data_IF_622692926467
#
_entry.id   IF_622692926467
#
_cell.length_a   1.000
_cell.length_b   1.000
_cell.length_c   1.000
_cell.angle_alpha   90.00
_cell.angle_beta   90.00
_cell.angle_gamma   90.00
#
_symmetry.space_group_name_H-M   'P 1'
#
loop_
_entity.id
_entity.type
_entity.pdbx_description
1 polymer ?
#
# COMPACT_ATOMS: atom_id res chain seq x y z
N UNK A 1 9.03 -16.45 -26.10
CA UNK A 1 9.51 -15.30 -25.58
C UNK A 1 8.42 -13.79 -24.47
N UNK A 2 8.57 -14.24 -23.39
CA UNK A 2 7.57 -13.36 -22.29
C UNK A 2 8.15 -12.70 -21.18
N UNK A 3 8.30 -11.54 -21.62
CA UNK A 3 8.79 -10.56 -20.43
C UNK A 3 8.32 -10.71 -19.22
N UNK A 4 8.79 -11.14 -18.62
CA UNK A 4 8.57 -11.47 -17.08
C UNK A 4 9.20 -10.13 -16.39
N UNK A 5 8.31 -8.90 -16.73
CA UNK A 5 8.74 -7.47 -16.35
C UNK A 5 8.72 -7.77 -14.51
N UNK A 6 10.01 -8.17 -14.02
CA UNK A 6 9.67 -7.83 -12.72
C UNK A 6 9.80 -6.77 -12.13
N UNK A 7 8.45 -6.93 -11.30
CA UNK A 7 7.95 -6.23 -10.55
C UNK A 7 9.01 -6.04 -9.50
N UNK A 8 9.60 -4.80 -9.69
CA UNK A 8 10.64 -4.24 -8.82
C UNK A 8 9.85 -3.99 -7.13
N UNK A 9 10.15 -4.35 -6.18
CA UNK A 9 9.20 -3.75 -5.32
C UNK A 9 9.06 -2.34 -4.74
N UNK A 10 10.68 -1.66 -4.90
CA UNK A 10 10.52 -0.19 -5.01
C UNK A 10 9.36 0.32 -5.90
N UNK A 11 9.34 0.04 -6.66
CA UNK A 11 8.18 0.81 -7.95
C UNK A 11 7.12 0.37 -7.50
N UNK A 12 6.73 -0.57 -7.20
CA UNK A 12 5.51 -0.52 -6.51
C UNK A 12 4.98 0.21 -5.24
N UNK A 13 5.81 0.26 -4.85
CA UNK A 13 5.49 1.49 -3.24
C UNK A 13 5.95 2.85 -3.87
N UNK A 14 6.59 3.60 -4.68
CA UNK A 14 6.53 4.68 -5.51
C UNK A 14 5.33 4.62 -5.98
N UNK A 15 5.23 4.25 -7.06
CA UNK A 15 3.70 4.38 -7.70
C UNK A 15 2.32 4.66 -7.02
N UNK A 16 2.17 4.07 -5.68
CA UNK A 16 1.34 3.79 -4.39
C UNK A 16 1.37 5.24 -3.91
N UNK A 17 2.54 6.04 -3.76
CA UNK A 17 3.21 7.08 -2.72
C UNK A 17 2.34 8.19 -4.10
N UNK A 18 3.25 8.41 -5.14
CA UNK A 18 2.41 8.88 -6.56
C UNK A 18 0.79 9.06 -6.44
N UNK A 19 0.21 8.17 -6.59
CA UNK A 19 -1.23 8.10 -6.36
C UNK A 19 -1.91 8.72 -5.33
N UNK A 20 -1.31 8.33 -4.13
CA UNK A 20 -1.69 9.17 -2.87
C UNK A 20 -1.48 10.73 -3.11
N UNK A 21 0.02 11.52 -3.52
CA UNK A 21 0.28 12.51 -3.60
C UNK A 21 -0.90 13.39 -4.98
N UNK A 22 -1.54 12.89 -6.45
CA UNK A 22 -2.20 12.83 -6.76
C UNK A 22 -3.76 13.38 -6.57
N UNK A 23 -4.31 12.47 -5.60
CA UNK A 23 -5.64 12.05 -4.62
C UNK A 23 -5.33 13.62 -3.93
N UNK A 24 -4.10 13.82 -3.04
CA UNK A 24 -3.73 15.66 -2.04
C UNK A 24 -4.31 15.97 -2.93
N UNK A 25 -3.68 16.31 -4.04
CA UNK A 25 -3.55 17.65 -5.33
C UNK A 25 -5.48 17.94 -5.34
N UNK A 26 -5.88 16.82 -6.19
CA UNK A 26 -7.13 16.79 -6.24
C UNK A 26 -8.12 17.12 -5.33
N UNK A 27 -7.62 17.19 -4.01
CA UNK A 27 -8.79 17.63 -2.91
C UNK A 27 -9.31 16.35 -2.45
N UNK A 28 -9.50 15.07 -2.94
CA UNK A 28 -10.44 13.87 -2.95
C UNK A 28 -10.19 12.77 -1.64
N UNK A 29 -8.88 13.30 -0.96
CA UNK A 29 -8.68 13.47 0.47
C UNK A 29 -9.23 13.18 1.18
N UNK A 30 -9.99 12.28 1.80
CA UNK A 30 -10.95 12.26 2.86
C UNK A 30 -12.75 11.86 2.48
N UNK A 31 -12.78 12.24 1.17
CA UNK A 31 -13.65 11.34 0.67
C UNK A 31 -13.84 9.78 0.34
N UNK A 32 -14.01 9.15 1.47
CA UNK A 32 -14.16 7.70 1.00
C UNK A 32 -15.11 7.07 -0.25
N UNK A 33 -15.85 7.62 -0.46
CA UNK A 33 -16.26 7.60 -2.23
C UNK A 33 -15.46 7.77 -3.40
N UNK A 34 -14.65 8.39 -3.21
CA UNK A 34 -13.75 8.58 -4.37
C UNK A 34 -12.11 8.44 -4.68
N UNK A 35 -11.69 7.94 -3.40
CA UNK A 35 -10.35 7.75 -2.57
C UNK A 35 -9.83 5.50 -3.51
N UNK A 36 -8.84 5.49 -3.91
CA UNK A 36 -8.43 4.22 -4.32
C UNK A 36 -9.15 3.26 -3.22
N UNK A 37 -9.21 3.56 -2.45
CA UNK A 37 -9.75 2.75 -0.87
C UNK A 37 -11.15 2.27 -1.07
N UNK A 38 -11.96 3.09 -1.96
CA UNK A 38 -13.27 2.54 -2.22
C UNK A 38 -12.93 1.07 -2.97
N UNK A 39 -11.99 0.53 -4.05
CA UNK A 39 -12.06 -0.49 -4.79
C UNK A 39 -11.82 -1.55 -3.19
N UNK A 40 -11.38 -1.50 -1.90
CA UNK A 40 -11.57 -2.34 -1.53
C UNK A 40 -12.15 -2.20 -0.10
N UNK A 41 -13.02 -1.65 -0.01
CA UNK A 41 -13.87 -1.29 1.21
C UNK A 41 -14.19 -2.54 1.80
N UNK A 42 -14.69 -3.60 1.01
CA UNK A 42 -15.26 -4.96 1.81
C UNK A 42 -13.98 -6.02 2.48
N UNK A 43 -12.90 -5.26 2.11
CA UNK A 43 -11.59 -6.37 2.79
C UNK A 43 -10.73 -5.08 3.75
N UNK A 44 -10.29 -5.95 5.13
CA UNK A 44 -9.49 -5.23 5.74
C UNK A 44 -8.28 -6.05 6.05
N UNK A 45 -8.00 -6.97 4.83
CA UNK A 45 -6.63 -7.30 4.83
C UNK A 45 -6.08 -6.92 4.14
N UNK A 46 -4.61 -6.81 4.35
CA UNK A 46 -3.41 -5.73 3.46
C UNK A 46 -2.19 -6.40 3.86
N UNK A 47 -1.56 -6.45 2.50
CA UNK A 47 -0.55 -7.27 2.24
C UNK A 47 0.95 -6.47 2.66
N UNK A 48 1.92 -6.91 3.30
CA UNK A 48 3.38 -6.67 4.02
C UNK A 48 4.21 -7.21 3.31
N UNK A 49 4.94 -6.49 2.45
CA UNK A 49 6.10 -7.00 1.91
C UNK A 49 7.83 -6.18 2.41
N UNK A 50 8.58 -6.98 2.17
CA UNK A 50 9.98 -6.15 2.47
C UNK A 50 10.63 -6.25 3.85
N UNK A 51 9.78 -6.76 4.73
CA UNK A 51 9.98 -6.92 5.89
C UNK A 51 11.15 -7.30 6.43
N UNK A 52 12.23 -6.91 7.31
CA UNK A 52 13.60 -8.03 7.44
C UNK A 52 13.09 -9.16 8.31
N UNK A 53 14.22 -9.95 8.18
CA UNK A 53 13.97 -11.24 8.60
C UNK A 53 13.86 -11.71 10.20
N UNK A 54 14.40 -10.31 10.91
CA UNK A 54 14.62 -10.48 12.38
C UNK A 54 13.53 -9.83 12.91
N UNK A 55 12.06 -9.78 12.20
CA UNK A 55 11.19 -9.06 12.96
C UNK A 55 10.32 -10.53 13.22
N UNK A 56 9.63 -9.95 14.43
CA UNK A 56 8.67 -11.35 14.63
C UNK A 56 7.52 -10.74 14.52
N UNK A 57 6.38 -11.91 14.84
CA UNK A 57 4.89 -11.61 14.42
C UNK A 57 4.56 -10.48 15.76
N UNK A 58 5.41 -10.18 16.62
CA UNK A 58 4.86 -9.44 17.81
C UNK A 58 5.33 -8.21 17.54
N UNK A 59 6.52 -7.88 16.87
CA UNK A 59 6.78 -6.60 16.85
C UNK A 59 6.23 -6.28 15.49
N UNK A 60 5.79 -6.98 14.35
CA UNK A 60 4.95 -6.23 13.28
C UNK A 60 3.16 -6.10 14.08
N UNK A 61 2.77 -6.97 15.05
CA UNK A 61 1.70 -6.31 15.30
C UNK A 61 1.86 -5.03 16.36
N UNK A 62 2.71 -5.04 16.90
CA UNK A 62 3.07 -3.83 18.06
C UNK A 62 3.11 -2.44 17.04
N UNK A 63 3.90 -2.79 15.87
CA UNK A 63 4.11 -1.55 15.20
C UNK A 63 2.19 -1.08 14.36
N UNK A 64 1.90 -2.22 13.96
CA UNK A 64 0.82 -1.68 13.28
C UNK A 64 -0.66 -1.09 14.24
N UNK A 65 -0.42 -1.48 15.29
CA UNK A 65 -1.24 -1.12 16.20
C UNK A 65 -1.56 0.14 17.29
N UNK A 66 -0.86 1.10 16.61
CA UNK A 66 -0.78 2.71 16.37
C UNK A 66 -1.94 3.45 16.44
#
# INVERSE_FOLDING_TARGET
>A
MQFLIQMNPITNIKSQNKLNEDELKLGISGDSSKSWHQKYKDSAWIYIGGLPYELTEGDIITVFSQ
#
